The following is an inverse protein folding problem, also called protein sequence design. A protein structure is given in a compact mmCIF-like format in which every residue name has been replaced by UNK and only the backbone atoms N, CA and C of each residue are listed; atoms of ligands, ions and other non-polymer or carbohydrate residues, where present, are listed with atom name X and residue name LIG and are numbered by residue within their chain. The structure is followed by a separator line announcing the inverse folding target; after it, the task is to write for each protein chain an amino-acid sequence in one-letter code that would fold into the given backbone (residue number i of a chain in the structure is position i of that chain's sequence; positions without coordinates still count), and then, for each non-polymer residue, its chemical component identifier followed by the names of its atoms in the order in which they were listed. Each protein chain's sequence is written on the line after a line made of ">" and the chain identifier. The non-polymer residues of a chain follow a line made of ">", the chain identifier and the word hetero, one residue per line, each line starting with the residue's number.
data_IF_240977970992
#
_entry.id   IF_240977970992
#
_cell.length_a   1.000
_cell.length_b   1.000
_cell.length_c   1.000
_cell.angle_alpha   90.00
_cell.angle_beta   90.00
_cell.angle_gamma   90.00
#
_symmetry.space_group_name_H-M   'P 1'
#
loop_
_entity.id
_entity.type
_entity.pdbx_description
1 polymer ?
#
# COMPACT_ATOMS: atom_id res chain seq x y z
N UNK A 1 7.46 -40.34 17.02
CA UNK A 1 6.87 -39.34 16.52
C UNK A 1 7.12 -38.10 18.06
N UNK A 2 8.12 -38.20 19.17
CA UNK A 2 8.26 -36.64 19.71
C UNK A 2 8.63 -35.65 18.49
N UNK A 3 9.67 -36.11 17.49
CA UNK A 3 10.54 -35.46 16.49
C UNK A 3 9.63 -34.71 15.56
N UNK A 4 8.62 -35.64 15.39
CA UNK A 4 8.15 -34.80 14.14
C UNK A 4 6.99 -34.27 14.45
N UNK A 5 6.51 -33.88 15.92
CA UNK A 5 5.50 -33.07 16.21
C UNK A 5 6.60 -31.64 16.09
N UNK A 6 7.96 -31.95 16.88
CA UNK A 6 8.62 -30.63 16.63
C UNK A 6 9.43 -30.07 15.59
N UNK A 7 8.66 -30.57 14.55
CA UNK A 7 8.89 -30.22 13.05
C UNK A 7 7.72 -29.57 12.95
N UNK A 8 6.73 -29.86 12.77
CA UNK A 8 5.44 -29.24 12.90
C UNK A 8 5.03 -28.12 13.90
N UNK A 9 5.74 -28.12 14.62
CA UNK A 9 5.42 -26.75 15.92
C UNK A 9 6.78 -25.91 15.09
N UNK A 10 7.61 -26.27 14.52
CA UNK A 10 8.61 -25.10 13.79
C UNK A 10 8.22 -24.75 12.46
N UNK A 11 7.07 -25.04 11.73
CA UNK A 11 7.04 -25.05 10.73
C UNK A 11 5.85 -23.97 10.80
N UNK A 12 4.74 -23.94 11.97
CA UNK A 12 3.64 -22.81 12.44
C UNK A 12 4.38 -21.56 12.59
N UNK A 13 5.53 -20.96 12.59
CA UNK A 13 5.66 -19.44 13.03
C UNK A 13 6.34 -19.13 11.29
N UNK A 14 6.15 -19.76 10.28
CA UNK A 14 6.20 -18.95 8.48
C UNK A 14 4.97 -18.37 8.34
N UNK A 15 3.65 -19.06 8.53
CA UNK A 15 2.78 -18.91 8.28
C UNK A 15 2.37 -17.56 8.64
N UNK A 16 2.71 -16.66 9.73
CA UNK A 16 2.10 -15.78 10.76
C UNK A 16 2.48 -14.55 10.73
N UNK A 17 3.05 -13.98 9.44
CA UNK A 17 3.05 -12.73 9.67
C UNK A 17 3.36 -11.65 8.48
N UNK A 18 2.17 -11.97 7.81
CA UNK A 18 1.60 -11.22 6.36
C UNK A 18 0.70 -10.37 7.27
N UNK A 19 1.21 -8.90 6.88
CA UNK A 19 0.45 -8.01 7.27
C UNK A 19 -1.09 -7.83 6.94
N UNK A 20 -2.51 -7.27 7.45
CA UNK A 20 -3.88 -6.96 6.18
C UNK A 20 -3.51 -5.57 5.95
N UNK A 21 -3.31 -5.04 5.13
CA UNK A 21 -3.54 -3.36 4.73
C UNK A 21 -4.78 -3.03 4.80
N UNK A 22 -5.58 -2.16 4.64
CA UNK A 22 -6.75 -1.64 3.91
C UNK A 22 -5.98 -0.91 2.94
N UNK A 23 -6.40 -1.29 1.86
CA UNK A 23 -5.74 0.12 0.54
C UNK A 23 -7.05 0.54 -0.23
N UNK A 24 -7.05 1.96 -0.08
CA UNK A 24 -8.26 3.14 -1.42
C UNK A 24 -7.81 3.03 -2.22
N UNK A 25 -8.64 2.82 -3.67
CA UNK A 25 -8.58 3.49 -4.77
C UNK A 25 -10.06 3.60 -4.64
N UNK A 26 -10.25 4.01 -6.59
CA UNK A 26 -10.98 4.88 -7.22
C UNK A 26 -12.21 4.17 -8.40
N UNK A 27 -13.51 4.07 -7.86
CA UNK A 27 -14.50 3.12 -8.84
C UNK A 27 -13.94 3.92 -9.60
N UNK A 28 -14.30 3.52 -11.21
CA UNK A 28 -13.74 4.27 -12.19
C UNK A 28 -15.21 5.39 -12.89
N UNK A 29 -16.13 4.32 -12.59
CA UNK A 29 -17.96 5.03 -12.86
C UNK A 29 -18.11 6.19 -12.10
N UNK A 30 -17.99 5.81 -10.57
CA UNK A 30 -18.70 6.86 -9.70
C UNK A 30 -17.85 8.05 -9.15
N UNK A 31 -16.27 7.45 -9.30
CA UNK A 31 -15.30 7.93 -8.52
C UNK A 31 -15.14 8.25 -7.08
N UNK A 32 -16.22 7.29 -6.39
CA UNK A 32 -15.92 7.05 -5.19
C UNK A 32 -15.25 5.81 -4.37
N UNK A 33 -14.69 5.96 -2.98
CA UNK A 33 -13.49 5.00 -2.74
C UNK A 33 -13.90 4.14 -2.76
N UNK A 34 -13.09 3.08 -2.62
CA UNK A 34 -13.68 2.05 -2.80
C UNK A 34 -11.57 0.77 -1.82
N UNK A 35 -12.46 0.59 -0.84
CA UNK A 35 -11.38 -0.17 0.52
C UNK A 35 -11.17 -1.49 -0.05
N UNK A 36 -10.10 -1.84 -0.20
CA UNK A 36 -9.65 -3.32 -0.42
C UNK A 36 -8.75 -4.14 0.41
N UNK A 37 -8.92 -5.08 1.04
CA UNK A 37 -7.83 -5.33 2.20
C UNK A 37 -6.61 -6.33 0.92
N UNK A 38 -5.24 -5.99 1.19
CA UNK A 38 -4.23 -6.60 0.73
C UNK A 38 -3.48 -6.60 1.80
N UNK A 39 -2.71 -8.69 1.42
CA UNK A 39 -1.99 -8.75 2.46
C UNK A 39 -0.45 -8.64 1.47
N UNK A 40 0.51 -8.23 2.53
CA UNK A 40 1.78 -7.85 2.57
C UNK A 40 2.79 -8.44 3.40
N UNK A 41 4.11 -9.15 2.91
CA UNK A 41 4.30 -9.83 3.23
C UNK A 41 6.24 -8.82 3.54
N UNK A 42 6.83 -9.34 4.37
CA UNK A 42 8.16 -8.46 4.83
C UNK A 42 8.20 -6.88 5.08
N UNK A 43 9.55 -7.24 4.90
CA UNK A 43 10.22 -5.39 5.53
C UNK A 43 9.36 -4.41 4.78
N UNK A 44 9.62 -3.29 4.79
CA UNK A 44 9.69 -1.72 4.06
C UNK A 44 7.75 -1.90 3.54
N UNK A 45 7.00 -1.79 4.81
CA UNK A 45 5.79 -1.72 4.54
C UNK A 45 5.25 -0.84 3.98
N UNK A 46 5.58 1.04 4.18
CA UNK A 46 4.88 1.78 3.25
C UNK A 46 6.03 2.01 1.92
N UNK A 47 6.65 1.50 1.55
CA UNK A 47 6.84 1.60 0.54
C UNK A 47 6.20 0.44 -0.95
N UNK A 48 6.46 -0.40 -0.17
CA UNK A 48 5.06 -1.54 -0.75
C UNK A 48 3.49 -1.16 -1.08
N UNK A 49 3.33 -0.30 -0.30
CA UNK A 49 1.70 0.13 0.38
C UNK A 49 1.88 1.19 -0.72
N UNK A 50 3.07 1.92 -1.32
CA UNK A 50 2.86 3.07 -2.35
C UNK A 50 3.03 1.79 -3.52
N UNK A 51 3.82 1.28 -3.91
CA UNK A 51 3.61 0.12 -4.87
C UNK A 51 2.13 -0.45 -5.35
N UNK A 52 1.88 -1.10 -4.32
CA UNK A 52 -0.20 -1.51 -4.72
C UNK A 52 -0.74 -0.15 -5.12
N UNK A 53 -0.65 0.80 -4.42
CA UNK A 53 -1.45 1.67 -4.75
C UNK A 53 -1.01 1.89 -6.10
N UNK A 54 -0.02 2.33 -7.10
CA UNK A 54 0.33 2.65 -8.19
C UNK A 54 -0.10 1.37 -9.12
N UNK A 55 -0.32 0.44 -8.40
CA UNK A 55 -1.17 -0.76 -9.41
C UNK A 55 -2.40 -1.58 -8.61
N UNK A 56 -3.48 -1.15 -9.33
CA UNK A 56 -4.43 -1.46 -8.88
C UNK A 56 -5.23 -2.04 -9.56
N UNK A 57 -6.27 -2.99 -8.79
CA UNK A 57 -6.91 -4.19 -9.64
C UNK A 57 -7.88 -4.03 -11.08
N UNK A 58 -7.75 -4.66 -11.61
CA UNK A 58 -8.62 -3.88 -13.14
C UNK A 58 -9.86 -3.58 -13.11
N UNK A 59 -10.50 -3.30 -12.48
CA UNK A 59 -11.77 -2.93 -12.48
C UNK A 59 -11.95 -1.49 -11.26
N UNK A 60 -10.66 -1.36 -10.96
CA UNK A 60 -10.51 0.35 -10.21
C UNK A 60 -9.60 0.87 -10.70
N UNK A 61 -9.08 1.91 -10.44
CA UNK A 61 -8.46 3.63 -10.67
C UNK A 61 -7.52 3.75 -9.59
N UNK A 62 -6.51 3.98 -9.75
CA UNK A 62 -5.54 5.07 -8.72
C UNK A 62 -4.75 6.00 -9.31
N UNK A 63 -4.67 6.99 -9.29
CA UNK A 63 -3.91 8.19 -8.92
C UNK A 63 -2.72 8.41 -8.29
N UNK A 64 -2.33 7.49 -7.98
CA UNK A 64 -0.70 7.15 -7.44
C UNK A 64 0.10 6.96 -8.18
N UNK A 65 1.25 7.70 -9.28
CA UNK A 65 2.09 7.53 -9.73
C UNK A 65 3.23 6.43 -9.61
N UNK A 66 3.63 5.46 -9.95
CA UNK A 66 4.40 3.96 -9.92
C UNK A 66 5.72 5.16 -9.96
N UNK A 67 6.42 4.42 -8.30
CA UNK A 67 7.84 5.15 -7.91
C UNK A 67 7.56 6.48 -7.30
N UNK A 68 6.52 7.14 -7.34
CA UNK A 68 6.29 8.41 -6.99
C UNK A 68 6.93 8.61 -5.05
N UNK A 69 7.26 7.75 -4.71
CA UNK A 69 7.88 7.37 -3.01
C UNK A 69 8.93 7.37 -3.12
N UNK A 70 10.07 8.30 -3.40
CA UNK A 70 11.50 7.83 -2.35
C UNK A 70 12.10 7.65 -1.20
N UNK A 71 11.63 8.60 -0.15
CA UNK A 71 11.82 8.07 0.88
C UNK A 71 10.57 7.99 2.11
N UNK A 72 10.52 7.68 3.29
CA UNK A 72 9.87 8.22 3.97
C UNK A 72 10.32 8.20 5.35
N UNK A 73 9.56 8.85 6.41
CA UNK A 73 10.47 9.12 7.58
C UNK A 73 9.18 8.27 8.74
N UNK A 74 9.13 7.84 9.80
CA UNK A 74 7.99 8.10 10.91
C UNK A 74 8.48 8.78 12.16
N UNK A 75 8.04 9.99 12.20
CA UNK A 75 8.51 10.61 13.72
C UNK A 75 7.71 10.90 14.49
N UNK A 76 7.64 10.41 15.88
CA UNK A 76 6.54 10.24 16.59
C UNK A 76 5.56 9.84 15.99
N UNK A 77 4.14 10.64 15.93
CA UNK A 77 3.01 10.36 15.61
C UNK A 77 2.91 10.10 13.66
N UNK A 78 3.41 11.27 12.95
CA UNK A 78 3.96 11.82 12.22
C UNK A 78 4.32 11.06 10.79
N UNK A 79 3.48 10.31 9.94
CA UNK A 79 4.19 10.10 8.23
C UNK A 79 4.89 10.99 7.90
N UNK A 80 6.39 11.27 7.38
CA UNK A 80 6.60 12.31 6.43
C UNK A 80 7.37 11.47 4.99
N UNK A 81 6.21 11.84 3.93
CA UNK A 81 6.94 11.19 2.84
C UNK A 81 7.71 12.08 1.72
N UNK A 82 8.61 11.87 1.42
CA UNK A 82 9.47 12.26 0.09
C UNK A 82 9.08 11.86 -0.72
N UNK A 83 8.28 12.65 -1.97
CA UNK A 83 7.64 12.33 -3.19
C UNK A 83 8.63 12.94 -4.38
N UNK A 84 8.47 12.25 -5.72
CA UNK A 84 9.32 12.39 -6.70
C UNK A 84 8.02 13.71 -7.13
N UNK A 85 9.24 14.80 -7.05
CA UNK A 85 8.17 15.89 -8.26
C UNK A 85 7.84 15.74 -9.75
N UNK A 86 9.12 14.97 -10.31
CA UNK A 86 9.18 14.79 -11.28
C UNK A 86 7.74 13.80 -12.09
N UNK A 87 7.27 12.98 -11.16
CA UNK A 87 6.17 11.72 -11.49
C UNK A 87 5.07 12.63 -10.92
N UNK A 88 4.84 13.86 -9.98
CA UNK A 88 3.85 14.92 -9.92
C UNK A 88 3.28 15.92 -11.18
N UNK A 89 3.91 16.24 -11.78
CA UNK A 89 4.59 17.65 -12.41
C UNK A 89 3.07 17.71 -13.26
N UNK A 90 2.52 16.60 -13.82
CA UNK A 90 1.29 16.69 -15.02
C UNK A 90 -0.01 16.57 -14.68
N UNK A 91 -0.09 16.23 -13.17
CA UNK A 91 -1.18 16.39 -12.68
C UNK A 91 -2.26 17.38 -12.68
N UNK A 92 -3.56 16.87 -13.18
CA UNK A 92 -4.28 18.28 -13.16
C UNK A 92 -5.05 17.99 -11.51
N UNK A 93 -5.71 19.04 -11.20
CA UNK A 93 -6.44 19.43 -9.79
C UNK A 93 -7.23 18.22 -9.33
N UNK A 94 -8.03 17.15 -10.58
CA UNK A 94 -9.29 16.08 -10.26
C UNK A 94 -7.59 15.14 -9.85
N UNK A 95 -6.80 14.98 -10.70
CA UNK A 95 -5.52 13.76 -10.21
C UNK A 95 -4.82 13.86 -8.81
N UNK A 96 -4.78 15.18 -8.79
CA UNK A 96 -4.16 15.63 -7.40
C UNK A 96 -5.05 15.38 -5.98
N UNK A 97 -6.20 15.15 -6.12
CA UNK A 97 -7.28 15.45 -5.05
C UNK A 97 -7.16 13.88 -4.95
N UNK A 98 -7.35 12.98 -5.82
CA UNK A 98 -7.66 11.81 -5.95
C UNK A 98 -6.64 10.91 -5.32
N UNK A 99 -5.28 11.45 -5.52
CA UNK A 99 -3.77 11.27 -5.05
C UNK A 99 -3.51 11.20 -3.78
N UNK A 100 -3.97 12.51 -3.39
CA UNK A 100 -3.65 13.00 -1.65
C UNK A 100 -4.47 12.07 -0.95
N UNK A 101 -5.66 12.03 -1.50
CA UNK A 101 -7.08 11.37 -0.79
C UNK A 101 -6.78 9.95 -0.69
N UNK A 102 -6.19 9.12 -1.51
CA UNK A 102 -6.20 7.73 -1.86
C UNK A 102 -4.78 7.27 -1.39
N UNK A 103 -3.82 8.28 -0.42
CA UNK A 103 -2.94 8.18 0.25
C UNK A 103 -3.47 8.22 1.96
N UNK A 104 -3.86 9.27 1.58
CA UNK A 104 -4.61 9.65 3.27
C UNK A 104 -4.92 8.58 3.71
N UNK A 105 -6.11 7.95 2.84
CA UNK A 105 -7.22 7.51 3.45
C UNK A 105 -6.80 5.81 4.00
N UNK A 106 -5.56 5.40 2.70
CA UNK A 106 -5.07 4.11 3.22
C UNK A 106 -4.17 4.44 4.37
#
# INVERSE_FOLDING_TARGET
>A
MKWKLLFFLLLIPIDLLAIKLMVCYIDPASLNPVLKTVEVEGDNLILKLFDILASPPQDLMSFVPKGVLRAYFIVDDTLILDLDKEKLKNMDFLSERYFIHTVLYT
#
